data_IF_331817958594
#
_entry.id   IF_331817958594
#
_cell.length_a   1.000
_cell.length_b   1.000
_cell.length_c   1.000
_cell.angle_alpha   90.00
_cell.angle_beta   90.00
_cell.angle_gamma   90.00
#
_symmetry.space_group_name_H-M   'P 1'
#
loop_
_entity.id
_entity.type
_entity.pdbx_description
1 polymer ?
#
# COMPACT_ATOMS: atom_id res chain seq x y z
N UNK A 1 13.23 16.68 2.39
CA UNK A 1 12.44 15.40 2.28
C UNK A 1 12.85 14.74 3.29
N UNK A 2 11.76 14.59 4.14
CA UNK A 2 11.58 13.72 5.22
C UNK A 2 12.30 12.22 5.20
N UNK A 3 13.29 11.94 6.15
CA UNK A 3 14.07 10.57 6.00
C UNK A 3 12.44 9.12 6.06
N UNK A 4 12.83 8.68 5.88
CA UNK A 4 11.55 7.37 5.89
C UNK A 4 11.84 6.93 7.93
N UNK A 5 12.99 6.90 7.82
CA UNK A 5 13.13 6.73 9.76
C UNK A 5 12.87 7.80 10.04
N UNK A 6 12.27 9.08 10.00
CA UNK A 6 12.05 9.86 10.91
C UNK A 6 9.94 9.65 10.91
N UNK A 7 9.45 9.05 9.60
CA UNK A 7 8.23 8.49 9.93
C UNK A 7 7.88 7.10 10.43
N UNK A 8 8.95 7.09 10.78
CA UNK A 8 8.76 5.63 11.85
C UNK A 8 9.01 5.90 13.19
N UNK A 9 9.43 6.95 13.50
CA UNK A 9 9.97 7.43 14.97
C UNK A 9 8.52 7.40 15.63
N UNK A 10 7.31 8.04 14.91
CA UNK A 10 5.88 7.98 15.63
C UNK A 10 5.07 7.17 15.42
N UNK A 11 4.23 6.88 16.29
CA UNK A 11 2.63 5.57 15.54
C UNK A 11 2.04 6.83 14.68
N UNK A 12 1.70 6.26 13.32
CA UNK A 12 1.05 6.49 12.10
C UNK A 12 0.40 6.09 11.64
N UNK A 13 -1.19 6.25 11.19
CA UNK A 13 -1.67 5.56 10.27
C UNK A 13 -1.61 5.50 8.55
N UNK A 14 -1.08 4.25 8.47
CA UNK A 14 -0.40 3.89 6.82
C UNK A 14 -1.31 3.56 5.94
N UNK A 15 -1.74 3.96 4.69
CA UNK A 15 -2.74 3.71 3.49
C UNK A 15 -1.41 2.74 2.67
N UNK A 16 -1.64 1.40 2.47
CA UNK A 16 -1.18 0.26 2.08
C UNK A 16 -2.11 0.01 0.75
N UNK A 17 -2.57 0.42 -1.04
CA UNK A 17 -3.07 0.14 -1.50
C UNK A 17 -2.18 -1.08 -2.72
N UNK A 18 -2.50 -2.24 -3.04
CA UNK A 18 -1.98 -3.37 -3.29
C UNK A 18 -1.41 -4.20 -2.15
N UNK A 19 -2.15 -4.18 -1.25
CA UNK A 19 -1.29 -4.98 0.17
C UNK A 19 -1.53 -6.23 -0.06
N UNK A 20 -2.41 -7.24 -0.72
CA UNK A 20 -2.82 -8.16 -0.50
C UNK A 20 -1.56 -8.95 -1.86
N UNK A 21 -1.10 -8.32 -2.78
CA UNK A 21 0.23 -8.30 -3.92
C UNK A 21 1.88 -8.12 -3.33
N UNK A 22 2.71 -8.51 -3.59
CA UNK A 22 4.25 -9.43 -3.42
C UNK A 22 4.59 -7.76 -2.60
N UNK A 23 4.57 -6.62 -3.40
CA UNK A 23 5.18 -5.63 -2.28
C UNK A 23 4.33 -5.72 -1.27
N UNK A 24 3.31 -5.08 -1.21
CA UNK A 24 1.78 -4.91 -0.74
C UNK A 24 1.94 -5.16 0.58
N UNK A 25 2.24 -6.24 0.48
CA UNK A 25 2.47 -7.40 1.61
C UNK A 25 3.36 -7.51 2.39
N UNK A 26 4.60 -7.20 1.94
CA UNK A 26 5.69 -7.33 3.08
C UNK A 26 5.35 -5.84 3.50
N UNK A 27 5.64 -4.82 2.98
CA UNK A 27 5.17 -3.34 3.45
C UNK A 27 4.14 -3.45 4.45
N UNK A 28 3.40 -4.13 4.55
CA UNK A 28 2.10 -4.10 5.74
C UNK A 28 2.98 -5.15 6.54
N UNK A 29 3.66 -6.23 6.56
CA UNK A 29 4.20 -6.69 7.55
C UNK A 29 4.97 -5.91 7.67
N UNK A 30 6.21 -5.39 7.85
CA UNK A 30 6.97 -4.00 8.51
C UNK A 30 6.92 -3.39 9.23
N UNK A 31 5.57 -2.47 8.69
CA UNK A 31 5.18 -1.58 9.25
C UNK A 31 4.44 -1.76 10.44
N UNK A 32 3.63 -3.04 10.67
CA UNK A 32 3.02 -3.60 11.65
C UNK A 32 4.03 -3.65 12.57
N UNK A 33 5.64 -4.98 12.37
CA UNK A 33 6.43 -4.75 13.20
C UNK A 33 6.96 -3.58 13.82
N UNK A 34 7.18 -1.89 13.14
CA UNK A 34 7.44 -0.81 13.65
C UNK A 34 6.46 -0.80 14.16
N UNK A 35 5.02 -1.45 14.83
CA UNK A 35 3.94 -0.97 15.62
C UNK A 35 3.45 0.26 14.70
N UNK A 36 3.20 0.36 13.42
CA UNK A 36 2.27 1.61 13.10
C UNK A 36 1.04 0.79 12.94
N UNK A 37 0.07 1.67 12.33
CA UNK A 37 -1.11 0.79 12.03
C UNK A 37 -1.58 1.30 10.86
N UNK A 38 -2.03 0.37 9.89
CA UNK A 38 -1.90 0.01 8.83
C UNK A 38 -3.39 -0.36 7.59
N UNK A 39 -3.67 0.43 6.82
CA UNK A 39 -5.29 0.39 6.67
C UNK A 39 -4.65 -0.07 4.96
N UNK A 40 -4.92 -1.27 4.29
CA UNK A 40 -4.62 -1.73 3.17
C UNK A 40 -6.32 -1.90 2.40
N UNK A 41 -5.68 -1.30 1.41
CA UNK A 41 -6.59 -1.80 -0.35
C UNK A 41 -5.98 -3.04 -1.33
N UNK A 42 -7.34 -3.48 -1.65
CA UNK A 42 -6.92 -4.50 -2.80
C UNK A 42 -7.80 -5.33 -2.88
N UNK A 43 -8.05 -5.24 -4.47
CA UNK A 43 -9.43 -6.00 -5.25
C UNK A 43 -8.98 -7.27 -5.40
N UNK A 44 -7.58 -7.80 -5.27
CA UNK A 44 -7.43 -9.41 -5.14
C UNK A 44 -7.33 -9.72 -6.84
N UNK A 45 -7.01 -8.89 -7.88
CA UNK A 45 -6.87 -9.32 -8.94
C UNK A 45 -5.86 -9.56 -9.59
N UNK A 46 -4.41 -9.52 -8.75
CA UNK A 46 -3.40 -10.43 -8.77
C UNK A 46 -2.94 -10.32 -7.55
N UNK A 47 -3.33 -9.99 -6.39
CA UNK A 47 -3.28 -10.08 -4.94
C UNK A 47 -3.83 -11.39 -4.41
N UNK A 48 -3.28 -11.74 -3.47
CA UNK A 48 -3.74 -13.32 -2.71
C UNK A 48 -4.09 -13.08 -1.25
N UNK A 49 -5.52 -13.55 -0.91
CA UNK A 49 -5.76 -13.52 0.55
C UNK A 49 -4.56 -14.28 1.89
N UNK A 50 -3.92 -15.37 0.97
CA UNK A 50 -2.98 -15.84 1.85
C UNK A 50 -1.82 -15.08 1.75
N UNK A 51 -1.44 -14.04 1.38
CA UNK A 51 -0.27 -13.07 1.70
C UNK A 51 -0.80 -12.08 2.61
N UNK A 52 -1.74 -11.89 3.24
CA UNK A 52 -2.30 -11.51 4.16
C UNK A 52 -2.33 -12.24 5.57
N UNK A 53 -2.94 -13.46 5.09
CA UNK A 53 -2.72 -15.09 6.21
C UNK A 53 -1.43 -15.21 6.76
N UNK A 54 -0.33 -14.97 5.81
CA UNK A 54 0.70 -14.88 5.78
C UNK A 54 1.32 -14.10 6.83
N UNK A 55 1.22 -12.28 6.81
CA UNK A 55 1.35 -11.82 7.21
C UNK A 55 0.80 -11.64 8.82
N UNK A 56 -0.17 -11.81 8.62
CA UNK A 56 -1.11 -11.97 10.10
C UNK A 56 -0.05 -13.11 11.16
N UNK A 57 0.47 -14.23 11.02
CA UNK A 57 1.24 -15.10 11.17
C UNK A 57 2.27 -14.84 11.96
N UNK A 58 3.01 -13.96 10.46
CA UNK A 58 4.51 -13.66 11.24
C UNK A 58 4.34 -12.38 11.88
N UNK A 59 3.66 -11.53 12.21
CA UNK A 59 3.07 -10.55 12.60
C UNK A 59 2.87 -10.69 14.55
N UNK A 60 1.68 -11.56 14.53
CA UNK A 60 0.35 -12.19 15.91
C UNK A 60 0.06 -11.27 15.30
N UNK A 61 -0.57 -11.92 16.38
CA UNK A 61 -2.20 -11.05 16.70
C UNK A 61 -2.49 -9.61 17.28
N UNK A 62 -1.58 -9.52 18.03
CA UNK A 62 -1.43 -8.21 18.74
C UNK A 62 -1.03 -6.98 17.55
N UNK A 63 0.13 -7.21 16.62
CA UNK A 63 0.13 -6.80 15.76
C UNK A 63 -0.90 -6.42 14.90
N UNK A 64 -0.82 -7.51 14.39
CA UNK A 64 -2.33 -7.89 13.03
C UNK A 64 -3.60 -6.76 13.65
N UNK A 65 -4.06 -6.87 15.26
CA UNK A 65 -4.90 -5.82 15.33
C UNK A 65 -4.83 -4.20 15.05
N UNK A 66 -3.90 -4.02 14.53
CA UNK A 66 -3.42 -2.68 14.10
C UNK A 66 -3.71 -2.74 12.46
N UNK A 67 -3.99 -3.70 11.82
CA UNK A 67 -4.43 -3.49 10.21
C UNK A 67 -5.61 -3.91 10.02
N UNK A 68 -6.52 -3.04 9.29
CA UNK A 68 -7.96 -2.78 8.73
C UNK A 68 -7.56 -3.22 7.03
N UNK A 69 -8.40 -4.27 6.52
CA UNK A 69 -8.86 -4.18 5.30
C UNK A 69 -9.59 -3.85 4.74
N UNK A 70 -9.66 -3.21 3.15
CA UNK A 70 -11.01 -2.86 2.70
C UNK A 70 -10.83 -3.80 1.19
N UNK A 71 -11.42 -4.87 1.17
CA UNK A 71 -11.60 -5.29 -0.23
C UNK A 71 -12.40 -4.13 -1.07
N UNK A 72 -11.82 -3.54 -2.31
CA UNK A 72 -11.87 -2.67 -3.30
C UNK A 72 -11.02 -2.37 -4.54
N UNK A 73 -11.44 -1.37 -5.34
CA UNK A 73 -10.62 -1.25 -6.21
C UNK A 73 -10.28 0.20 -6.48
N UNK A 74 -8.82 0.77 -6.71
CA UNK A 74 -8.39 1.67 -7.27
C UNK A 74 -9.12 2.76 -8.45
N UNK A 75 -9.87 2.05 -9.38
CA UNK A 75 -10.93 2.57 -10.30
C UNK A 75 -11.89 2.67 -9.37
N UNK A 76 -12.71 3.21 -8.17
CA UNK A 76 -13.72 3.49 -7.77
C UNK A 76 -12.45 4.57 -6.32
N UNK A 77 -13.52 5.77 -6.81
CA UNK A 77 -12.79 7.11 -6.15
C UNK A 77 -13.39 6.79 -4.60
N UNK A 78 -14.71 6.24 -4.19
CA UNK A 78 -14.97 6.52 -2.99
C UNK A 78 -14.36 5.12 -2.16
N UNK A 79 -13.79 4.13 -2.50
CA UNK A 79 -12.99 2.68 -2.30
C UNK A 79 -11.69 3.81 -2.24
N UNK A 80 -11.40 4.89 -2.57
CA UNK A 80 -9.89 5.05 -2.07
C UNK A 80 -9.97 6.11 -1.06
N UNK A 81 -11.61 6.84 -1.17
CA UNK A 81 -11.92 7.80 -0.10
C UNK A 81 -11.47 7.03 1.18
N UNK A 82 -12.31 6.22 1.23
CA UNK A 82 -12.34 5.09 2.63
C UNK A 82 -11.43 4.71 2.71
N UNK A 83 -10.30 4.30 2.02
CA UNK A 83 -9.06 3.77 2.88
C UNK A 83 -7.89 4.66 3.07
N UNK A 84 -8.42 5.89 2.58
CA UNK A 84 -7.19 7.01 3.11
C UNK A 84 -8.08 7.99 4.13
N UNK A 85 -9.25 7.68 4.58
CA UNK A 85 -9.88 8.30 5.56
C UNK A 85 -9.25 8.12 6.89
N UNK A 86 -8.29 9.46 7.57
CA UNK A 86 -7.21 9.56 8.66
C UNK A 86 -6.50 9.12 8.65
N UNK A 87 -5.27 9.01 6.74
CA UNK A 87 -4.44 8.13 6.82
C UNK A 87 -3.42 9.39 6.85
N UNK A 88 -2.30 8.75 7.79
CA UNK A 88 -1.32 9.84 7.59
C UNK A 88 -0.05 10.06 6.46
N UNK A 89 -0.06 8.62 5.81
CA UNK A 89 1.06 7.97 5.27
C UNK A 89 0.56 7.25 3.78
N UNK A 90 0.29 7.45 2.59
CA UNK A 90 0.30 7.04 1.40
C UNK A 90 1.21 6.05 0.86
N UNK A 91 1.31 4.69 0.61
CA UNK A 91 2.26 3.66 -0.22
C UNK A 91 1.28 3.01 -0.98
N UNK A 92 1.28 3.78 -2.38
CA UNK A 92 0.38 3.49 -3.51
C UNK A 92 1.24 2.45 -4.39
N UNK A 93 1.12 0.96 -4.08
CA UNK A 93 1.40 -0.39 -5.02
C UNK A 93 0.05 -1.24 -5.71
N UNK A 94 -0.81 -0.67 -5.72
CA UNK A 94 -2.10 -1.63 -6.44
C UNK A 94 -1.89 -0.82 -8.21
N UNK A 95 -1.26 -1.95 -9.15
CA UNK A 95 -1.13 -1.86 -10.32
C UNK A 95 -1.01 -3.08 -10.94
N UNK A 96 -1.84 -3.23 -12.28
CA UNK A 96 -1.73 -4.67 -12.63
C UNK A 96 -0.19 -4.31 -13.75
N UNK A 97 0.65 -5.08 -13.24
CA UNK A 97 2.28 -5.19 -14.19
C UNK A 97 2.06 -6.22 -14.62
N UNK A 98 3.05 -6.31 -15.49
CA UNK A 98 3.48 -7.26 -16.53
C UNK A 98 3.26 -6.77 -18.03
N UNK A 99 4.41 -6.39 -18.50
CA UNK A 99 4.63 -6.14 -20.02
C UNK A 99 3.47 -7.05 -21.17
N UNK A 100 3.67 -8.26 -21.14
CA UNK A 100 2.90 -8.95 -21.86
C UNK A 100 1.15 -9.02 -21.76
N UNK A 101 0.82 -8.69 -20.47
CA UNK A 101 -0.61 -8.39 -19.90
C UNK A 101 -0.89 -7.01 -21.00
N UNK A 102 0.17 -5.68 -20.64
CA UNK A 102 -0.50 -4.57 -21.12
C UNK A 102 -0.87 -4.71 -22.39
N UNK A 103 0.16 -5.57 -23.02
CA UNK A 103 -0.27 -5.39 -24.45
C UNK A 103 -1.37 -6.24 -24.72
N UNK A 104 -1.79 -7.36 -24.41
CA UNK A 104 -2.89 -8.43 -24.44
C UNK A 104 -4.09 -7.39 -24.32
N UNK A 105 -4.45 -6.76 -22.74
CA UNK A 105 -5.31 -5.63 -22.62
C UNK A 105 -4.90 -4.73 -22.41
N UNK A 106 -4.46 -3.30 -23.18
CA UNK A 106 -4.22 -2.09 -22.81
C UNK A 106 -5.13 -1.57 -22.28
N UNK A 107 -6.91 -1.38 -22.11
CA UNK A 107 -7.89 -0.82 -21.64
C UNK A 107 -7.73 -1.10 -20.71
N UNK A 108 -7.69 -2.64 -20.03
CA UNK A 108 -7.57 -2.77 -18.31
C UNK A 108 -6.14 -2.46 -17.78
N UNK A 109 -5.01 -2.26 -18.00
CA UNK A 109 -4.18 -1.84 -17.67
C UNK A 109 -4.36 -0.22 -17.30
N UNK A 110 -4.53 0.46 -18.49
CA UNK A 110 -4.47 1.70 -18.37
C UNK A 110 -5.56 2.27 -17.12
N UNK A 111 -7.12 1.16 -16.81
CA UNK A 111 -7.81 1.64 -16.16
C UNK A 111 -7.14 1.76 -14.71
N UNK A 112 -6.43 0.27 -14.55
CA UNK A 112 -5.93 0.66 -13.06
C UNK A 112 -5.13 0.96 -12.61
N UNK A 113 -3.43 1.20 -13.86
CA UNK A 113 -2.24 1.82 -13.57
C UNK A 113 -2.39 3.63 -13.40
N UNK A 114 -3.36 4.07 -14.70
CA UNK A 114 -3.46 5.48 -14.92
C UNK A 114 -5.27 6.34 -14.11
N UNK A 115 -6.09 5.29 -14.72
CA UNK A 115 -7.36 6.32 -13.91
C UNK A 115 -7.55 5.77 -12.31
N UNK A 116 -6.85 4.82 -12.41
CA UNK A 116 -6.76 4.40 -10.48
C UNK A 116 -5.74 5.06 -9.65
N UNK A 117 -4.52 5.34 -10.28
CA UNK A 117 -3.88 6.42 -9.88
C UNK A 117 -3.93 7.77 -9.82
N UNK A 118 -4.98 7.98 -10.44
CA UNK A 118 -5.45 9.46 -10.35
C UNK A 118 -6.60 9.72 -9.49
N UNK A 119 -7.12 8.11 -9.58
CA UNK A 119 -8.19 8.46 -8.01
C UNK A 119 -7.37 8.13 -6.76
N UNK A 120 -6.26 7.50 -6.74
CA UNK A 120 -5.64 7.56 -5.82
C UNK A 120 -4.88 9.04 -5.00
N UNK A 121 -4.67 9.70 -6.38
CA UNK A 121 -4.23 11.09 -6.22
C UNK A 121 -5.39 12.49 -5.52
N UNK A 122 -6.19 11.93 -6.42
CA UNK A 122 -7.53 12.65 -5.81
C UNK A 122 -8.10 12.47 -4.55
N UNK A 123 -8.11 11.37 -3.74
CA UNK A 123 -8.16 10.99 -2.52
C UNK A 123 -7.28 11.53 -1.32
N UNK A 124 -6.29 11.48 -2.27
CA UNK A 124 -4.70 11.83 -1.40
C UNK A 124 -4.53 13.40 -0.85
N UNK A 125 -5.64 14.19 -1.83
CA UNK A 125 -4.99 15.28 -1.58
C UNK A 125 -5.12 16.44 -0.56
N UNK A 126 -5.83 15.72 0.51
CA UNK A 126 -6.05 16.27 1.83
C UNK A 126 -4.57 16.05 2.84
N UNK A 127 -3.83 14.75 2.14
CA UNK A 127 -2.37 14.36 2.52
C UNK A 127 -1.34 16.06 2.30
N UNK A 128 -0.47 16.34 3.03
CA UNK A 128 0.20 17.43 2.49
C UNK A 128 1.62 16.77 2.03
N UNK A 129 1.73 17.49 1.01
CA UNK A 129 3.04 16.98 -0.16
C UNK A 129 4.25 16.14 0.95
N UNK A 130 4.70 16.37 2.26
CA UNK A 130 5.58 15.76 2.44
C UNK A 130 5.59 14.18 3.21
N UNK A 131 3.99 13.88 2.75
CA UNK A 131 3.49 12.86 3.52
C UNK A 131 2.81 11.36 2.06
N UNK A 132 3.15 11.73 1.01
CA UNK A 132 2.79 11.15 0.09
C UNK A 132 3.81 10.71 -0.82
N UNK A 133 4.51 9.26 -0.07
CA UNK A 133 5.71 8.54 -0.41
C UNK A 133 5.24 7.13 -1.86
N UNK A 134 6.05 7.63 -2.88
CA UNK A 134 5.19 6.91 -4.22
C UNK A 134 6.39 6.06 -3.70
N UNK A 135 5.94 4.51 -3.89
CA UNK A 135 6.95 3.52 -4.46
C UNK A 135 6.63 3.14 -5.91
N UNK A 136 7.82 3.60 -6.72
CA UNK A 136 8.01 3.25 -8.70
C UNK A 136 8.29 1.43 -8.15
N UNK A 137 7.92 0.94 -9.05
CA UNK A 137 8.63 -0.46 -9.85
C UNK A 137 9.79 -1.06 -9.40
N UNK A 138 10.71 0.09 -8.97
CA UNK A 138 11.69 -0.14 -8.35
C UNK A 138 11.41 0.29 -7.22
N UNK A 139 11.80 -0.56 -5.52
CA UNK A 139 11.99 -0.48 -4.55
C UNK A 139 13.28 0.31 -4.40
N UNK A 140 13.88 0.72 -3.99
CA UNK A 140 15.86 1.24 -3.87
C UNK A 140 15.46 0.07 -2.63
N UNK A 141 16.72 -1.01 -2.81
CA UNK A 141 17.24 -1.51 -1.44
C UNK A 141 17.16 -1.45 -0.44
N UNK A 142 17.45 0.27 -0.26
CA UNK A 142 17.41 1.51 0.83
C UNK A 142 15.95 0.86 1.95
N UNK A 143 15.24 1.31 0.58
CA UNK A 143 13.86 1.41 1.66
C UNK A 143 13.46 0.12 2.44
N UNK A 144 13.53 -1.21 1.54
CA UNK A 144 12.75 -2.43 1.85
C UNK A 144 13.80 -2.74 3.17
N UNK A 145 15.36 -2.47 2.88
CA UNK A 145 16.48 -2.79 3.75
C UNK A 145 15.94 -2.09 5.12
N UNK A 146 15.63 -0.45 5.14
CA UNK A 146 15.44 -0.05 6.37
C UNK A 146 13.90 -0.08 7.27
N UNK A 147 12.87 -0.42 5.77
CA UNK A 147 11.81 -1.71 6.79
C UNK A 147 12.25 -2.58 7.59
N UNK A 148 12.86 -3.10 7.20
CA UNK A 148 12.92 -4.64 7.23
C UNK A 148 14.60 -4.53 8.49
N UNK A 149 15.05 -3.78 8.60
CA UNK A 149 16.37 -3.64 9.32
C UNK A 149 15.84 -3.33 10.67
N UNK A 150 15.21 -2.28 10.67
CA UNK A 150 14.07 -2.13 12.18
C UNK A 150 13.25 -3.18 12.61
N UNK A 151 13.59 -4.21 11.55
CA UNK A 151 12.51 -5.75 12.09
C UNK A 151 13.60 -6.63 13.12
#
# INVERSE_FOLDING_TARGET
MQDLSDLLREARTWCVTGAAGFIGSHLTEALLRQGQSVVGLDNFATGYRHNLDDVRQRVGEEAWGRFTFHEGDVRDLDDCRRALAGCDVLLHQAALGSVPRSIADPLATHAANVDGFVNVLVAARRLTEDRMVRIRDQIPDGVVREIAAGA
#
